data_IF_904905095260
#
_entry.id   IF_904905095260
#
_cell.length_a   1.000
_cell.length_b   1.000
_cell.length_c   1.000
_cell.angle_alpha   90.00
_cell.angle_beta   90.00
_cell.angle_gamma   90.00
#
_symmetry.space_group_name_H-M   'P 1'
#
loop_
_entity.id
_entity.type
_entity.pdbx_description
1 polymer ?
#
# COMPACT_ATOMS: atom_id res chain seq x y z
N UNK A 1 -13.22 -56.69 -51.11
CA UNK A 1 -14.76 -56.80 -51.47
C UNK A 1 -14.95 -56.95 -49.80
N UNK A 2 -16.29 -56.25 -49.67
CA UNK A 2 -17.19 -56.06 -49.20
C UNK A 2 -16.69 -55.81 -46.96
N UNK A 3 -16.53 -54.40 -46.49
CA UNK A 3 -17.35 -53.78 -45.48
C UNK A 3 -18.95 -53.41 -46.15
N UNK A 4 -20.07 -53.39 -45.68
CA UNK A 4 -20.47 -52.90 -44.49
C UNK A 4 -21.45 -53.42 -43.46
N UNK A 5 -21.34 -52.76 -42.14
CA UNK A 5 -22.78 -51.92 -41.49
C UNK A 5 -22.02 -51.28 -40.33
N UNK A 6 -22.51 -49.99 -40.33
CA UNK A 6 -23.48 -49.11 -39.39
C UNK A 6 -24.55 -49.43 -38.19
N UNK A 7 -24.29 -49.19 -36.99
CA UNK A 7 -25.78 -48.80 -37.11
C UNK A 7 -25.76 -47.46 -35.80
N UNK A 8 -26.43 -46.27 -36.27
CA UNK A 8 -26.96 -45.24 -36.19
C UNK A 8 -27.80 -44.69 -34.31
N UNK A 9 -27.67 -43.76 -34.18
CA UNK A 9 -29.38 -43.02 -33.22
C UNK A 9 -28.80 -42.80 -31.72
N UNK A 10 -28.81 -42.36 -31.01
CA UNK A 10 -29.89 -40.39 -31.55
C UNK A 10 -29.69 -39.65 -30.67
N UNK A 11 -29.65 -38.26 -30.41
CA UNK A 11 -30.49 -37.31 -29.82
C UNK A 11 -30.17 -37.32 -28.63
N UNK A 12 -30.05 -35.90 -27.46
CA UNK A 12 -30.11 -34.82 -26.97
C UNK A 12 -29.94 -34.59 -25.77
N UNK A 13 -30.44 -33.21 -25.12
CA UNK A 13 -30.18 -32.33 -23.44
C UNK A 13 -28.74 -31.50 -24.22
N UNK A 14 -29.51 -29.93 -24.98
CA UNK A 14 -28.75 -28.56 -24.68
C UNK A 14 -29.44 -27.86 -23.19
N UNK A 15 -29.05 -26.74 -22.96
CA UNK A 15 -28.19 -26.55 -21.83
C UNK A 15 -28.97 -25.66 -20.35
N UNK A 16 -28.53 -25.99 -19.19
CA UNK A 16 -28.72 -25.20 -18.11
C UNK A 16 -27.99 -23.64 -17.84
N UNK A 17 -28.64 -22.64 -18.07
CA UNK A 17 -28.18 -21.20 -17.88
C UNK A 17 -28.58 -21.03 -16.45
N UNK A 18 -28.07 -20.93 -15.19
CA UNK A 18 -28.63 -20.08 -14.29
C UNK A 18 -27.82 -18.17 -14.12
N UNK A 19 -29.51 -17.79 -14.07
CA UNK A 19 -29.47 -16.88 -14.04
C UNK A 19 -29.20 -15.74 -12.64
N UNK A 20 -28.75 -14.59 -12.42
CA UNK A 20 -29.46 -13.76 -11.70
C UNK A 20 -28.94 -13.79 -10.01
N UNK A 21 -28.07 -12.71 -9.57
CA UNK A 21 -28.53 -11.87 -8.78
C UNK A 21 -27.58 -10.62 -8.26
N UNK A 22 -27.94 -9.33 -8.41
CA UNK A 22 -26.40 -8.41 -7.78
C UNK A 22 -27.04 -7.80 -6.87
N UNK A 23 -25.64 -8.05 -5.27
CA UNK A 23 -25.62 -7.34 -4.11
C UNK A 23 -24.53 -6.75 -3.96
N UNK A 24 -25.22 -5.09 -3.76
CA UNK A 24 -24.40 -3.85 -3.60
C UNK A 24 -24.18 -4.37 -2.15
N UNK A 25 -22.87 -4.16 -1.79
CA UNK A 25 -22.70 -3.65 0.04
C UNK A 25 -21.17 -2.85 -0.17
N UNK A 26 -21.05 -1.53 0.22
CA UNK A 26 -21.53 -1.01 1.59
C UNK A 26 -20.40 -0.35 1.77
N UNK A 27 -19.97 1.20 2.01
CA UNK A 27 -18.75 1.32 2.38
C UNK A 27 -18.60 1.14 4.04
N UNK A 28 -16.60 0.83 4.18
CA UNK A 28 -16.73 1.04 5.42
C UNK A 28 -16.24 2.54 6.20
N UNK A 29 -17.80 2.43 6.82
CA UNK A 29 -17.26 4.00 7.81
C UNK A 29 -16.37 3.25 9.09
N UNK A 30 -15.67 3.86 9.10
CA UNK A 30 -15.21 4.16 11.01
C UNK A 30 -15.23 5.19 11.60
N UNK A 31 -16.42 4.68 12.44
CA UNK A 31 -17.02 5.66 13.75
C UNK A 31 -16.33 5.38 14.49
N UNK A 32 -15.68 6.28 15.40
CA UNK A 32 -15.11 6.71 16.37
C UNK A 32 -15.87 8.44 17.04
N UNK A 33 -16.96 8.04 17.86
CA UNK A 33 -17.22 9.13 18.49
C UNK A 33 -17.13 9.22 20.23
N UNK A 34 -16.12 9.21 21.22
CA UNK A 34 -17.14 9.28 22.57
C UNK A 34 -16.13 10.47 23.31
N UNK A 35 -17.07 11.56 23.78
CA UNK A 35 -16.60 12.47 24.81
C UNK A 35 -16.72 12.24 25.85
N UNK A 36 -15.36 13.15 26.29
CA UNK A 36 -14.88 13.01 27.92
C UNK A 36 -15.99 13.80 28.61
N UNK A 37 -16.20 13.46 29.54
CA UNK A 37 -17.38 14.24 30.89
C UNK A 37 -16.25 14.65 31.49
N UNK A 38 -16.56 16.63 32.36
CA UNK A 38 -15.88 16.39 33.49
C UNK A 38 -16.72 16.89 34.60
N UNK A 39 -16.48 15.76 35.47
CA UNK A 39 -17.08 15.63 36.80
C UNK A 39 -16.34 16.80 38.10
N UNK A 40 -17.28 17.68 38.58
CA UNK A 40 -17.14 18.39 39.78
C UNK A 40 -17.30 17.56 41.06
N UNK A 41 -16.51 17.91 41.86
CA UNK A 41 -16.53 17.78 43.57
C UNK A 41 -17.13 19.29 44.12
N UNK A 42 -18.46 18.92 44.94
CA UNK A 42 -19.45 19.63 45.87
C UNK A 42 -18.65 19.86 47.13
N UNK A 43 -18.17 20.28 48.16
CA UNK A 43 -17.68 19.95 49.54
C UNK A 43 -18.77 21.23 50.76
N UNK A 44 -19.41 20.87 51.64
CA UNK A 44 -20.44 22.10 52.31
C UNK A 44 -19.63 22.46 53.42
N UNK A 45 -20.20 23.71 54.06
CA UNK A 45 -19.75 24.25 54.95
C UNK A 45 -20.40 23.77 56.27
N UNK A 46 -19.97 23.95 57.30
CA UNK A 46 -20.93 24.75 58.67
C UNK A 46 -19.39 24.69 59.72
N UNK A 47 -20.11 25.84 60.58
CA UNK A 47 -19.28 26.73 61.49
C UNK A 47 -19.04 26.66 63.01
N UNK A 48 -18.29 26.84 63.56
CA UNK A 48 -18.62 26.72 64.96
C UNK A 48 -17.09 28.43 65.51
N UNK A 49 -17.29 29.49 66.33
CA UNK A 49 -16.67 30.15 66.68
C UNK A 49 -15.66 30.01 67.91
N UNK A 50 -14.52 30.84 68.08
CA UNK A 50 -14.50 32.17 69.40
C UNK A 50 -13.47 32.56 69.63
N UNK A 51 -13.30 34.13 69.49
CA UNK A 51 -12.54 34.95 70.23
C UNK A 51 -11.35 35.22 70.01
N UNK A 52 -10.68 36.62 70.16
CA UNK A 52 -9.78 37.26 70.06
C UNK A 52 -8.30 37.55 71.03
N UNK A 53 -7.97 38.17 71.41
CA UNK A 53 -7.47 39.72 70.39
C UNK A 53 -5.87 39.84 70.13
N UNK A 54 -5.81 40.22 69.26
CA UNK A 54 -4.97 41.65 68.85
C UNK A 54 -3.59 41.34 68.82
N UNK A 55 -2.91 41.19 68.03
CA UNK A 55 -1.42 42.13 67.99
C UNK A 55 -1.23 42.65 66.02
N UNK A 56 -1.43 43.65 66.48
CA UNK A 56 -1.02 44.64 65.28
C UNK A 56 0.45 44.59 65.20
N UNK A 57 0.38 43.67 63.69
CA UNK A 57 2.15 44.03 63.22
C UNK A 57 1.84 44.30 61.77
N UNK A 58 1.59 45.70 61.31
CA UNK A 58 1.54 46.54 60.26
C UNK A 58 2.51 45.95 59.80
N UNK A 59 2.68 44.99 58.62
CA UNK A 59 3.70 44.87 57.60
C UNK A 59 3.76 45.72 56.38
N UNK A 60 3.69 46.90 56.41
CA UNK A 60 3.70 47.75 54.68
C UNK A 60 3.86 46.91 53.41
N UNK A 61 2.89 46.83 52.92
CA UNK A 61 2.95 46.28 51.82
C UNK A 61 4.36 46.45 50.53
N UNK A 62 5.04 47.52 51.24
CA UNK A 62 6.29 48.37 50.42
C UNK A 62 7.61 47.93 51.11
N UNK A 63 7.68 46.50 51.79
CA UNK A 63 8.99 45.95 52.04
C UNK A 63 9.40 44.47 52.17
N UNK A 64 8.12 43.90 50.94
CA UNK A 64 8.74 43.12 50.48
C UNK A 64 9.02 42.86 48.57
N UNK A 65 8.72 44.08 48.37
CA UNK A 65 9.85 44.71 47.25
C UNK A 65 10.92 44.69 46.76
N UNK A 66 11.97 45.10 48.31
CA UNK A 66 13.74 45.68 48.20
C UNK A 66 14.44 43.80 48.44
N UNK A 67 14.05 42.95 48.71
CA UNK A 67 14.65 41.76 48.83
C UNK A 67 14.52 41.33 47.70
N UNK A 68 14.18 41.03 46.96
CA UNK A 68 14.15 40.78 45.56
C UNK A 68 15.10 41.18 44.55
N UNK A 69 16.52 40.42 44.97
CA UNK A 69 17.62 40.87 44.14
C UNK A 69 17.36 41.24 43.06
N UNK A 70 18.07 41.99 41.92
CA UNK A 70 18.19 42.30 40.79
C UNK A 70 18.50 41.11 39.90
N UNK A 71 18.83 40.10 40.31
CA UNK A 71 18.70 38.57 39.92
C UNK A 71 17.22 38.18 39.18
N UNK A 72 16.32 38.00 40.09
CA UNK A 72 14.90 37.41 39.73
C UNK A 72 14.07 38.15 38.54
N UNK A 73 14.17 39.28 38.17
CA UNK A 73 13.74 40.36 37.48
C UNK A 73 13.99 39.40 35.64
N UNK A 74 15.53 39.29 35.70
CA UNK A 74 16.36 38.57 34.55
C UNK A 74 16.02 37.03 34.38
N UNK A 75 15.48 36.12 35.50
CA UNK A 75 15.03 35.04 35.86
C UNK A 75 13.45 34.81 35.01
N UNK A 76 13.22 35.81 35.11
CA UNK A 76 11.60 35.91 34.71
C UNK A 76 11.31 36.52 33.15
N UNK A 77 12.31 37.23 33.03
CA UNK A 77 12.24 37.85 31.57
C UNK A 77 13.14 36.64 30.55
N UNK A 78 13.88 35.52 31.19
CA UNK A 78 14.16 34.34 30.53
C UNK A 78 13.21 33.32 30.43
N UNK A 79 12.38 33.19 31.21
CA UNK A 79 11.03 32.32 32.15
C UNK A 79 10.13 32.44 30.48
N UNK A 80 9.65 33.68 30.27
CA UNK A 80 8.95 34.66 29.48
C UNK A 80 9.47 34.30 28.14
N UNK A 81 10.97 34.41 28.03
CA UNK A 81 11.19 34.04 26.45
C UNK A 81 11.51 32.40 26.41
N UNK A 82 11.56 31.51 27.32
CA UNK A 82 10.97 30.01 27.35
C UNK A 82 9.94 29.72 27.33
N UNK A 83 8.59 30.14 27.46
CA UNK A 83 7.73 30.38 27.43
C UNK A 83 6.77 30.28 25.66
N UNK A 84 7.50 31.57 25.27
CA UNK A 84 7.17 31.56 24.06
C UNK A 84 8.09 30.78 22.78
N UNK A 85 8.92 30.06 23.16
CA UNK A 85 9.72 28.99 22.72
C UNK A 85 9.69 27.77 22.82
N UNK A 86 8.94 27.74 23.69
CA UNK A 86 8.01 26.30 23.92
C UNK A 86 6.99 26.40 23.35
N UNK A 87 6.12 27.10 23.21
CA UNK A 87 4.87 27.70 22.34
C UNK A 87 5.52 27.30 20.84
N UNK A 88 6.20 27.82 20.36
CA UNK A 88 6.76 27.48 18.93
C UNK A 88 6.79 26.74 18.21
N UNK A 89 7.84 25.74 19.52
CA UNK A 89 8.23 23.90 19.72
C UNK A 89 7.13 23.59 19.40
N UNK A 90 5.93 23.96 20.33
CA UNK A 90 4.75 22.73 20.00
C UNK A 90 4.30 22.92 18.63
N UNK A 91 3.90 23.45 18.45
CA UNK A 91 3.57 24.02 17.07
C UNK A 91 4.84 23.26 15.74
N UNK A 92 5.83 23.62 15.76
CA UNK A 92 6.52 22.98 15.05
C UNK A 92 6.88 21.70 14.74
N UNK A 93 6.24 20.90 16.13
CA UNK A 93 6.36 19.69 16.11
C UNK A 93 5.44 19.00 15.50
N UNK A 94 4.10 19.30 15.83
CA UNK A 94 3.12 19.34 14.95
C UNK A 94 2.93 19.51 13.55
N UNK A 95 3.54 20.55 13.17
CA UNK A 95 3.57 20.66 11.51
C UNK A 95 4.68 19.44 11.17
N UNK A 96 5.94 19.69 11.39
CA UNK A 96 6.75 18.17 10.95
C UNK A 96 6.12 16.96 11.03
N UNK A 97 5.67 16.46 12.40
CA UNK A 97 4.68 15.27 12.30
C UNK A 97 3.47 15.13 11.28
N UNK A 98 2.99 16.34 11.34
CA UNK A 98 1.75 16.56 10.07
C UNK A 98 2.26 16.28 8.49
N UNK A 99 3.04 17.09 8.22
CA UNK A 99 4.44 16.83 6.96
C UNK A 99 4.43 15.33 6.45
N UNK A 100 5.18 15.13 7.59
CA UNK A 100 5.32 13.32 7.70
C UNK A 100 4.24 12.71 7.38
N UNK A 101 3.16 12.91 8.11
CA UNK A 101 1.99 11.61 7.46
C UNK A 101 1.93 11.80 6.17
N UNK A 102 1.74 13.42 5.43
CA UNK A 102 1.34 13.78 4.12
C UNK A 102 2.75 12.90 3.35
N UNK A 103 3.85 12.80 3.53
CA UNK A 103 4.94 12.29 3.06
C UNK A 103 4.55 10.81 2.93
N UNK A 104 4.28 9.93 3.91
CA UNK A 104 3.58 8.55 4.10
C UNK A 104 2.95 8.25 3.25
N UNK A 105 2.30 9.05 2.61
CA UNK A 105 0.83 8.78 2.25
C UNK A 105 1.16 9.09 1.07
N UNK A 106 1.78 10.11 0.44
CA UNK A 106 2.35 10.28 -1.15
C UNK A 106 3.47 8.92 -1.55
N UNK A 107 3.96 9.06 -0.65
CA UNK A 107 5.30 7.41 -0.76
C UNK A 107 4.03 6.52 -1.62
N UNK A 108 3.30 6.11 -0.29
CA UNK A 108 2.11 4.84 -0.88
C UNK A 108 1.45 4.74 -2.09
N UNK A 109 1.11 6.12 -2.05
CA UNK A 109 0.20 6.52 -3.68
C UNK A 109 0.66 6.11 -4.97
N UNK A 110 2.50 6.50 -4.43
CA UNK A 110 3.06 6.14 -5.44
C UNK A 110 3.32 5.15 -6.23
N UNK A 111 3.93 4.39 -4.86
CA UNK A 111 4.01 2.94 -5.04
C UNK A 111 3.05 1.90 -5.30
N UNK A 112 1.76 2.24 -5.13
CA UNK A 112 0.72 1.66 -5.84
C UNK A 112 0.61 2.04 -6.95
N UNK A 113 0.96 3.02 -7.51
CA UNK A 113 0.55 3.61 -9.36
C UNK A 113 1.68 2.43 -9.36
N UNK A 114 3.07 3.17 -9.35
CA UNK A 114 4.11 2.26 -9.98
C UNK A 114 3.84 0.72 -9.86
N UNK A 115 3.09 -0.40 -8.90
CA UNK A 115 2.48 -1.52 -9.10
C UNK A 115 1.47 -1.91 -10.28
N UNK A 116 0.55 -0.98 -10.17
CA UNK A 116 -0.71 -0.52 -11.41
C UNK A 116 0.15 -0.60 -12.95
N UNK A 117 1.41 0.17 -13.01
CA UNK A 117 1.93 0.65 -14.31
C UNK A 117 2.37 -0.27 -14.68
N UNK A 118 2.71 -1.03 -13.23
CA UNK A 118 3.49 -2.36 -13.97
C UNK A 118 2.73 -3.97 -14.53
N UNK A 119 1.97 -3.68 -13.83
CA UNK A 119 0.91 -4.72 -14.16
C UNK A 119 0.61 -4.63 -15.98
N UNK A 120 -0.22 -3.13 -15.73
CA UNK A 120 -0.25 -2.89 -17.15
C UNK A 120 0.46 -3.03 -17.99
N UNK A 121 2.11 -2.89 -18.07
CA UNK A 121 3.34 -3.21 -18.88
C UNK A 121 3.28 -4.95 -19.02
N UNK A 122 3.24 -5.72 -17.92
CA UNK A 122 2.93 -6.48 -18.02
C UNK A 122 2.22 -7.64 -18.98
N UNK A 123 0.95 -7.14 -18.73
CA UNK A 123 -0.14 -7.56 -19.27
C UNK A 123 0.11 -7.63 -21.04
N UNK A 124 0.32 -6.20 -21.28
CA UNK A 124 1.12 -6.01 -22.83
C UNK A 124 1.78 -6.21 -23.34
N UNK A 125 2.80 -6.94 -22.70
CA UNK A 125 4.08 -7.85 -22.86
C UNK A 125 3.84 -9.30 -22.75
N UNK A 126 2.51 -9.75 -22.28
CA UNK A 126 1.72 -10.89 -22.72
C UNK A 126 0.93 -11.16 -23.98
N UNK A 127 0.12 -9.78 -24.45
CA UNK A 127 -0.28 -9.83 -25.31
C UNK A 127 0.59 -9.83 -26.33
N UNK A 128 1.34 -9.33 -26.55
CA UNK A 128 2.17 -9.01 -27.44
C UNK A 128 3.13 -10.42 -27.72
N UNK A 129 3.66 -11.42 -26.58
CA UNK A 129 4.11 -12.59 -27.26
C UNK A 129 3.07 -13.34 -27.40
N UNK A 130 1.84 -13.16 -27.24
CA UNK A 130 0.54 -14.31 -27.58
C UNK A 130 0.53 -13.89 -29.19
N UNK A 131 0.63 -12.24 -30.02
CA UNK A 131 0.22 -12.30 -31.10
C UNK A 131 1.53 -12.68 -32.23
N UNK A 132 3.00 -12.77 -31.62
CA UNK A 132 3.68 -13.09 -32.34
C UNK A 132 3.92 -14.64 -32.54
N UNK A 133 3.45 -15.60 -31.42
CA UNK A 133 3.37 -16.41 -31.20
C UNK A 133 1.89 -17.22 -32.26
N UNK A 134 0.98 -16.41 -32.29
CA UNK A 134 0.01 -16.74 -33.24
C UNK A 134 0.00 -16.24 -34.70
N UNK A 135 0.99 -15.15 -35.13
CA UNK A 135 1.18 -15.15 -36.34
C UNK A 135 2.52 -16.26 -36.78
N UNK A 136 3.40 -16.78 -35.83
CA UNK A 136 4.39 -17.62 -36.29
C UNK A 136 3.35 -18.74 -37.01
N UNK A 137 2.34 -19.38 -35.76
CA UNK A 137 1.44 -20.72 -36.21
C UNK A 137 0.82 -20.38 -37.28
N UNK A 138 0.17 -18.92 -38.15
CA UNK A 138 -0.75 -18.62 -38.78
C UNK A 138 -0.31 -18.97 -39.97
N UNK A 139 1.64 -18.41 -40.30
CA UNK A 139 2.53 -18.41 -41.23
C UNK A 139 2.73 -20.05 -41.32
N UNK A 140 3.19 -20.62 -40.73
CA UNK A 140 3.52 -21.98 -40.94
C UNK A 140 2.07 -23.18 -41.11
N UNK A 141 1.18 -22.50 -40.95
CA UNK A 141 -0.35 -23.37 -41.54
C UNK A 141 -0.24 -22.69 -43.04
N UNK A 142 -0.51 -21.67 -43.17
CA UNK A 142 -0.09 -21.17 -44.73
C UNK A 142 0.85 -21.77 -45.42
N UNK A 143 1.77 -22.19 -44.95
CA UNK A 143 2.99 -22.69 -45.37
C UNK A 143 2.66 -24.35 -45.85
N UNK A 144 1.95 -24.80 -44.76
CA UNK A 144 1.35 -26.41 -44.76
C UNK A 144 0.44 -26.38 -45.82
N UNK A 145 -0.46 -25.69 -46.07
CA UNK A 145 -1.53 -25.23 -47.53
C UNK A 145 -1.08 -25.40 -48.45
N UNK A 146 -0.19 -24.26 -48.63
CA UNK A 146 0.79 -24.43 -50.18
C UNK A 146 1.71 -25.92 -50.56
N UNK A 147 2.03 -26.33 -49.56
CA UNK A 147 2.95 -27.42 -49.56
C UNK A 147 1.77 -28.48 -50.06
N UNK A 148 0.91 -28.76 -49.66
CA UNK A 148 -0.28 -29.71 -49.90
C UNK A 148 -0.73 -29.16 -51.31
N UNK A 149 -1.04 -28.14 -51.36
CA UNK A 149 -1.55 -27.54 -52.88
C UNK A 149 -0.85 -27.90 -53.81
N UNK A 150 0.66 -27.85 -53.83
CA UNK A 150 1.89 -28.51 -54.47
C UNK A 150 1.88 -29.45 -55.01
N UNK A 151 1.60 -30.51 -53.39
CA UNK A 151 1.65 -32.21 -53.34
C UNK A 151 0.69 -32.42 -54.65
N UNK A 152 -0.51 -31.94 -54.21
CA UNK A 152 -1.71 -32.61 -54.91
C UNK A 152 -1.31 -32.07 -57.09
N UNK A 153 -0.29 -31.51 -56.84
CA UNK A 153 0.07 -31.61 -58.51
C UNK A 153 0.79 -32.16 -58.86
N UNK A 154 1.73 -32.57 -57.67
CA UNK A 154 3.27 -33.69 -58.20
C UNK A 154 2.71 -34.39 -59.36
N UNK A 155 1.82 -35.10 -60.15
CA UNK A 155 1.89 -36.00 -60.67
C UNK A 155 2.48 -35.14 -62.08
N UNK A 156 1.95 -33.88 -62.23
CA UNK A 156 2.47 -33.55 -63.51
C UNK A 156 4.13 -32.61 -63.36
N UNK A 157 4.68 -32.49 -62.26
CA UNK A 157 6.10 -32.01 -62.05
C UNK A 157 6.95 -32.76 -62.70
N UNK A 158 8.07 -32.02 -63.12
CA UNK A 158 8.90 -33.13 -63.53
C UNK A 158 10.27 -33.23 -62.38
N UNK A 159 11.15 -34.22 -62.37
CA UNK A 159 11.58 -34.90 -61.41
C UNK A 159 12.57 -34.14 -60.55
N UNK A 160 12.93 -32.66 -61.17
CA UNK A 160 14.22 -31.90 -60.52
C UNK A 160 12.91 -31.28 -59.40
N UNK A 161 11.59 -30.84 -59.41
CA UNK A 161 10.65 -29.99 -59.48
C UNK A 161 9.95 -30.94 -58.29
N UNK A 162 9.82 -32.42 -58.54
CA UNK A 162 9.56 -33.09 -57.21
C UNK A 162 10.30 -33.28 -56.32
N UNK A 163 11.75 -33.42 -56.60
CA UNK A 163 12.90 -33.86 -55.55
C UNK A 163 13.06 -32.17 -55.06
N UNK A 164 12.77 -30.97 -55.58
CA UNK A 164 13.00 -29.77 -54.83
C UNK A 164 11.81 -30.08 -53.56
N UNK A 165 10.52 -30.55 -54.19
CA UNK A 165 8.69 -30.29 -52.97
C UNK A 165 9.06 -31.22 -52.05
N UNK A 166 9.99 -32.53 -52.14
CA UNK A 166 9.97 -33.63 -51.47
C UNK A 166 11.20 -32.83 -50.26
N UNK A 167 11.99 -32.43 -50.83
CA UNK A 167 13.00 -31.55 -49.85
C UNK A 167 12.26 -30.55 -48.73
N UNK A 168 11.70 -29.63 -49.27
CA UNK A 168 10.77 -28.56 -48.79
C UNK A 168 9.45 -29.56 -47.91
N UNK A 169 9.22 -30.40 -48.25
CA UNK A 169 8.23 -30.86 -47.10
C UNK A 169 8.96 -31.74 -45.92
N UNK A 170 10.27 -32.46 -46.44
CA UNK A 170 10.74 -32.60 -45.30
C UNK A 170 11.17 -32.14 -44.08
N UNK A 171 11.37 -30.27 -44.62
CA UNK A 171 11.86 -29.79 -44.16
C UNK A 171 10.80 -28.92 -42.88
N UNK A 172 9.28 -28.77 -43.50
CA UNK A 172 8.95 -27.97 -43.26
C UNK A 172 8.40 -29.05 -42.14
N UNK A 173 8.03 -30.44 -42.10
CA UNK A 173 8.14 -31.61 -41.29
C UNK A 173 8.96 -31.73 -39.83
N UNK A 174 10.23 -31.34 -39.98
CA UNK A 174 11.67 -31.28 -38.83
C UNK A 174 11.15 -30.13 -38.54
N UNK A 175 10.54 -29.13 -38.31
CA UNK A 175 10.72 -27.79 -37.88
C UNK A 175 10.05 -28.31 -36.83
N UNK A 176 8.63 -29.46 -36.81
CA UNK A 176 7.61 -29.22 -35.77
C UNK A 176 7.66 -29.70 -34.04
N UNK A 177 9.03 -29.58 -34.42
CA UNK A 177 9.36 -29.36 -32.65
C UNK A 177 9.76 -28.15 -32.04
N UNK A 178 9.51 -26.87 -32.91
CA UNK A 178 9.62 -25.87 -32.69
C UNK A 178 7.75 -25.53 -32.21
N UNK A 179 6.95 -25.80 -32.60
CA UNK A 179 5.86 -25.71 -32.66
C UNK A 179 5.52 -26.11 -31.31
N UNK A 180 5.94 -27.23 -31.00
CA UNK A 180 5.37 -27.64 -29.51
C UNK A 180 5.86 -27.04 -28.65
N UNK A 181 6.85 -26.61 -28.50
CA UNK A 181 7.96 -25.62 -27.84
C UNK A 181 7.27 -24.12 -27.60
N UNK A 182 7.23 -23.77 -28.59
CA UNK A 182 6.25 -22.29 -28.99
C UNK A 182 4.90 -22.16 -28.31
N UNK A 183 4.47 -23.12 -28.39
CA UNK A 183 3.08 -23.88 -27.01
C UNK A 183 3.26 -23.77 -25.19
N UNK A 184 4.82 -24.21 -25.60
CA UNK A 184 4.72 -23.83 -24.16
C UNK A 184 4.96 -22.56 -23.57
N UNK A 185 5.79 -21.92 -24.15
CA UNK A 185 6.70 -20.69 -23.76
C UNK A 185 6.01 -19.59 -23.12
N UNK A 186 4.43 -19.60 -23.29
CA UNK A 186 3.44 -18.67 -23.08
C UNK A 186 2.66 -18.71 -21.64
N UNK A 187 3.71 -18.93 -20.44
CA UNK A 187 3.42 -19.55 -19.37
C UNK A 187 3.82 -18.14 -18.46
N UNK A 188 2.78 -17.31 -17.91
CA UNK A 188 3.44 -16.69 -16.52
C UNK A 188 3.55 -17.57 -15.07
N UNK A 189 4.49 -16.98 -14.84
CA UNK A 189 4.71 -18.01 -13.54
C UNK A 189 5.41 -17.10 -12.55
N UNK A 190 4.72 -16.10 -12.09
CA UNK A 190 4.91 -15.11 -10.66
C UNK A 190 4.55 -16.03 -9.18
N UNK A 191 5.38 -15.90 -8.56
CA UNK A 191 4.87 -16.28 -6.97
C UNK A 191 4.49 -15.26 -6.46
N UNK A 192 3.06 -15.01 -5.79
CA UNK A 192 2.92 -13.96 -5.14
C UNK A 192 3.38 -14.00 -3.32
N UNK A 193 3.50 -14.89 -2.93
CA UNK A 193 3.89 -14.91 -1.56
C UNK A 193 5.63 -14.37 -1.67
N UNK A 194 6.24 -15.06 -2.42
CA UNK A 194 7.61 -14.30 -2.30
C UNK A 194 7.44 -12.85 -2.59
N UNK A 195 6.93 -11.97 -3.58
CA UNK A 195 6.58 -11.09 -3.52
C UNK A 195 6.14 -10.01 -2.90
N UNK A 196 4.99 -10.63 -1.58
CA UNK A 196 4.19 -9.91 -0.29
C UNK A 196 6.02 -10.10 0.61
N UNK A 197 7.00 -11.41 0.63
CA UNK A 197 7.81 -11.28 1.37
C UNK A 197 9.26 -10.51 1.30
N UNK A 198 9.04 -9.82 -0.06
CA UNK A 198 9.85 -8.77 0.07
C UNK A 198 9.06 -7.95 0.08
N UNK A 199 7.73 -7.38 -0.24
CA UNK A 199 7.38 -6.27 0.28
C UNK A 199 7.30 -5.59 1.56
N UNK A 200 7.40 -6.55 2.71
CA UNK A 200 7.10 -6.72 3.93
C UNK A 200 8.67 -6.02 4.36
N UNK A 201 9.73 -6.89 3.87
CA UNK A 201 10.96 -6.68 4.34
C UNK A 201 11.76 -4.73 4.02
N UNK A 202 10.66 -4.30 2.90
CA UNK A 202 10.78 -3.06 2.51
C UNK A 202 10.74 -1.80 3.56
N UNK A 203 9.43 -2.12 4.59
CA UNK A 203 9.34 -1.50 5.49
C UNK A 203 9.81 -1.26 6.79
N UNK A 204 10.63 -2.48 7.29
CA UNK A 204 11.57 -2.06 8.29
C UNK A 204 12.57 -1.73 8.40
N UNK A 205 13.00 -0.94 7.34
CA UNK A 205 15.02 -0.43 7.12
C UNK A 205 14.41 1.60 7.11
N UNK A 206 13.39 1.83 6.80
CA UNK A 206 12.61 3.24 6.98
C UNK A 206 12.86 3.97 8.24
N UNK A 207 12.03 3.35 9.42
CA UNK A 207 12.00 4.24 10.71
C UNK A 207 13.06 4.32 11.43
N UNK A 208 13.74 5.13 11.07
CA UNK A 208 15.25 4.80 11.24
C UNK A 208 15.10 6.33 12.92
N UNK A 209 14.53 6.24 13.88
CA UNK A 209 14.20 6.79 15.10
C UNK A 209 15.54 7.73 15.70
N UNK A 210 15.42 8.75 14.89
CA UNK A 210 15.97 10.10 15.39
C UNK A 210 15.55 9.73 16.66
N UNK A 211 15.64 9.26 17.70
CA UNK A 211 15.19 9.85 18.92
C UNK A 211 15.60 10.82 19.19
N UNK A 212 15.27 11.88 19.86
CA UNK A 212 15.96 13.21 20.74
C UNK A 212 16.10 12.39 22.42
N UNK A 213 17.42 12.50 22.50
CA UNK A 213 18.00 11.84 23.78
C UNK A 213 17.50 12.73 24.56
N UNK A 214 16.03 12.45 25.15
CA UNK A 214 15.58 13.34 26.58
C UNK A 214 16.45 12.84 27.89
N UNK A 215 17.07 13.48 28.05
CA UNK A 215 17.73 13.26 29.49
C UNK A 215 17.38 14.92 29.75
N UNK A 216 16.76 14.70 30.18
CA UNK A 216 15.66 16.15 31.22
C UNK A 216 15.18 15.32 32.33
N UNK A 217 16.51 16.31 33.33
CA UNK A 217 16.08 16.37 35.23
C UNK A 217 14.68 16.89 35.40
N UNK A 218 13.94 16.06 35.22
CA UNK A 218 12.43 16.42 36.04
C UNK A 218 12.86 16.37 37.71
N UNK A 219 13.44 17.85 38.08
CA UNK A 219 14.18 18.21 39.09
C UNK A 219 12.95 19.93 39.19
N UNK A 220 11.58 19.50 40.19
CA UNK A 220 11.41 20.15 41.19
C UNK A 220 10.23 20.10 41.59
N UNK A 221 10.08 19.02 42.35
CA UNK A 221 8.64 18.84 43.55
C UNK A 221 9.54 19.40 44.25
N UNK A 222 8.89 20.81 44.85
CA UNK A 222 8.81 21.75 45.72
C UNK A 222 7.23 21.89 46.36
N UNK A 223 6.78 21.35 47.52
CA UNK A 223 5.69 21.72 48.19
C UNK A 223 5.50 22.96 48.46
N UNK A 224 4.38 23.47 47.77
CA UNK A 224 4.13 25.07 48.24
C UNK A 224 2.78 24.53 48.94
N UNK A 225 2.76 24.53 50.56
CA UNK A 225 1.90 24.37 51.36
C UNK A 225 1.26 25.95 51.30
N UNK A 226 0.47 26.15 50.44
CA UNK A 226 -0.28 27.51 50.79
C UNK A 226 -1.47 27.27 52.03
N UNK A 227 -1.27 28.61 52.42
CA UNK A 227 -2.65 28.68 54.15
C UNK A 227 -3.32 29.38 52.93
N UNK A 228 -4.33 28.93 52.81
CA UNK A 228 -5.68 29.37 52.27
C UNK A 228 -5.89 30.67 53.50
N UNK A 229 -5.57 31.97 52.97
CA UNK A 229 -6.33 32.99 53.60
C UNK A 229 -7.60 33.30 52.40
#
# INVERSE_FOLDING_TARGET
GNRPLQQKVSLDGNPKPIHGTPERSDGLQWSAEQPCNPSKPKTKTSPVKSNAPAAHLEIKPDELAKKRGPNIEKSVKDLQRCTVSLTRYRVMIKEEVDSSVKKIKAAFAELHNCIIDKEVSLMAEMDKVKEEAMEILTARQKKAEELKRLTDLASQMAEMQLAELRAEIKHFVSERKYDEELGKAARFSCDIEQLKAQIMLCGEKHCGSDRPSVDVPLGCSSSLQHPLV
#
